data_IF_890990103369
#
_entry.id   IF_890990103369
#
_cell.length_a   1.000
_cell.length_b   1.000
_cell.length_c   1.000
_cell.angle_alpha   90.00
_cell.angle_beta   90.00
_cell.angle_gamma   90.00
#
_symmetry.space_group_name_H-M   'P 1'
#
loop_
_entity.id
_entity.type
_entity.pdbx_description
1 polymer ?
#
# COMPACT_ATOMS: atom_id res chain seq x y z
N UNK A 1 15.07 16.07 -46.56
CA UNK A 1 15.51 14.81 -45.48
C UNK A 1 15.24 15.56 -44.74
N UNK A 2 13.78 15.31 -43.67
CA UNK A 2 13.50 15.47 -42.58
C UNK A 2 13.74 14.12 -41.49
N UNK A 3 14.34 13.84 -40.78
CA UNK A 3 14.37 12.59 -40.18
C UNK A 3 13.33 13.02 -38.95
N UNK A 4 12.16 12.05 -38.58
CA UNK A 4 11.36 12.13 -37.40
C UNK A 4 12.38 11.33 -36.86
N UNK A 5 13.44 11.40 -35.68
CA UNK A 5 13.24 10.47 -34.43
C UNK A 5 11.51 10.19 -33.33
N UNK A 6 11.39 9.14 -33.18
CA UNK A 6 10.41 8.73 -32.71
C UNK A 6 11.07 8.23 -31.27
N UNK A 7 11.17 8.72 -30.63
CA UNK A 7 11.61 8.31 -28.88
C UNK A 7 10.32 7.36 -28.53
N UNK A 8 10.09 6.15 -28.77
CA UNK A 8 9.76 5.18 -27.99
C UNK A 8 9.61 5.38 -26.78
N UNK A 9 8.31 5.56 -26.15
CA UNK A 9 8.34 6.08 -24.53
C UNK A 9 8.38 4.37 -24.29
N UNK A 10 9.29 3.36 -23.73
CA UNK A 10 9.02 2.12 -23.06
C UNK A 10 8.98 2.84 -21.48
N UNK A 11 7.50 2.65 -21.68
CA UNK A 11 6.55 2.81 -20.29
C UNK A 11 6.71 1.49 -19.30
N UNK A 12 7.78 1.84 -18.79
CA UNK A 12 8.05 0.78 -17.27
C UNK A 12 6.95 0.60 -16.33
N UNK A 13 6.20 -0.69 -16.96
CA UNK A 13 5.04 -0.98 -16.20
C UNK A 13 5.66 -1.62 -15.05
N UNK A 14 6.15 -0.84 -13.88
CA UNK A 14 6.65 -1.89 -12.45
C UNK A 14 4.74 -1.77 -12.33
N UNK A 15 4.66 -3.54 -12.47
CA UNK A 15 3.39 -3.30 -11.56
C UNK A 15 3.71 -3.01 -10.70
N UNK A 16 2.96 -2.81 -9.35
CA UNK A 16 2.63 -2.11 -8.12
C UNK A 16 1.76 -2.96 -7.56
N UNK A 17 2.17 -4.15 -7.21
CA UNK A 17 1.91 -4.53 -6.29
C UNK A 17 1.31 -3.96 -4.87
N UNK A 18 0.40 -3.86 -3.59
CA UNK A 18 0.47 -3.47 -3.02
C UNK A 18 1.00 -3.71 -1.75
N UNK A 19 1.48 -3.56 -1.26
CA UNK A 19 2.38 -3.88 0.09
C UNK A 19 1.06 -4.53 1.09
N UNK A 20 1.74 -5.58 1.83
CA UNK A 20 0.56 -6.58 2.49
C UNK A 20 0.03 -5.24 4.06
N UNK A 21 -1.08 -4.88 4.14
CA UNK A 21 -1.66 -4.59 5.04
C UNK A 21 -1.10 -4.86 6.14
N UNK A 22 -0.86 -3.59 6.99
CA UNK A 22 -0.18 -3.93 8.71
C UNK A 22 -1.36 -4.39 9.64
N UNK A 23 -1.03 -5.11 10.70
CA UNK A 23 -1.99 -5.64 11.35
C UNK A 23 -3.10 -4.62 12.14
N UNK A 24 -2.93 -3.67 12.33
CA UNK A 24 -3.85 -2.49 12.32
C UNK A 24 -4.30 -2.20 11.26
N UNK A 25 -4.83 -2.52 10.07
CA UNK A 25 -5.10 -2.35 9.06
C UNK A 25 -5.70 -3.63 8.23
N UNK A 26 -5.54 -4.80 8.84
CA UNK A 26 -5.52 -5.76 8.36
C UNK A 26 -7.47 -6.07 8.44
N UNK A 27 -7.95 -6.31 7.25
CA UNK A 27 -9.34 -6.85 7.25
C UNK A 27 -9.33 -7.93 7.00
N UNK A 28 -9.84 -8.48 8.51
CA UNK A 28 -9.72 -10.00 7.82
C UNK A 28 -11.20 -10.44 7.29
N UNK A 29 -11.23 -11.26 6.87
CA UNK A 29 -13.09 -12.22 6.35
C UNK A 29 -13.93 -11.58 7.48
N UNK A 30 -15.13 -11.19 7.01
CA UNK A 30 -16.39 -11.18 8.18
C UNK A 30 -16.38 -12.27 8.89
N UNK A 31 -15.97 -13.94 8.76
CA UNK A 31 -15.85 -15.04 9.30
C UNK A 31 -14.64 -15.16 9.71
N UNK A 32 -13.73 -14.15 10.05
CA UNK A 32 -12.56 -14.84 10.20
C UNK A 32 -12.48 -13.65 12.02
N UNK A 33 -11.71 -14.02 12.25
CA UNK A 33 -11.31 -12.94 13.50
C UNK A 33 -9.56 -13.11 13.80
N UNK A 34 -9.10 -11.98 13.96
CA UNK A 34 -7.48 -11.74 14.30
C UNK A 34 -7.09 -12.09 15.50
N UNK A 35 -5.91 -12.84 15.68
CA UNK A 35 -5.50 -13.85 16.50
C UNK A 35 -4.16 -12.75 16.79
N UNK A 36 -3.41 -13.06 17.27
CA UNK A 36 -2.13 -12.38 17.80
C UNK A 36 -1.11 -13.58 18.49
N UNK A 37 0.00 -13.51 18.41
CA UNK A 37 1.08 -14.66 19.16
C UNK A 37 0.45 -14.12 20.63
N UNK A 38 0.96 -15.10 21.45
CA UNK A 38 1.06 -14.96 23.18
C UNK A 38 2.52 -14.38 23.22
N UNK A 39 3.44 -14.97 22.27
CA UNK A 39 4.93 -14.50 22.93
C UNK A 39 4.90 -13.03 23.40
N UNK A 40 5.78 -13.16 24.04
CA UNK A 40 5.68 -10.99 24.37
C UNK A 40 6.70 -10.62 23.88
N UNK A 41 6.09 -9.66 23.07
CA UNK A 41 6.83 -8.97 21.87
C UNK A 41 6.82 -9.59 20.64
N UNK A 42 6.15 -10.50 19.93
CA UNK A 42 6.49 -11.05 18.84
C UNK A 42 5.12 -9.75 18.17
N UNK A 43 5.20 -9.64 16.87
CA UNK A 43 4.73 -9.17 15.83
C UNK A 43 3.82 -10.12 14.82
N UNK A 44 3.88 -11.44 15.52
CA UNK A 44 3.25 -12.33 14.89
C UNK A 44 1.48 -12.62 15.05
N UNK A 45 0.59 -12.53 13.78
CA UNK A 45 -0.62 -12.24 13.91
C UNK A 45 -1.41 -12.84 12.12
N UNK A 46 -2.30 -13.49 12.65
CA UNK A 46 -3.10 -14.62 11.70
C UNK A 46 -4.76 -14.16 11.80
N UNK A 47 -5.14 -14.15 10.68
CA UNK A 47 -7.15 -14.18 10.29
C UNK A 47 -6.87 -15.82 10.68
N UNK A 48 -7.87 -15.43 11.54
CA UNK A 48 -8.63 -17.12 12.13
C UNK A 48 -10.12 -17.47 11.97
N UNK A 49 -10.42 -19.07 11.24
CA UNK A 49 -11.92 -19.08 11.07
C UNK A 49 -11.93 -20.21 11.63
N UNK A 50 -12.86 -20.22 13.26
CA UNK A 50 -13.71 -21.50 13.42
C UNK A 50 -14.51 -22.34 12.52
N UNK A 51 -14.33 -23.50 11.81
CA UNK A 51 -15.24 -24.23 11.40
C UNK A 51 -16.37 -25.23 12.37
N UNK A 52 -17.48 -25.21 11.46
CA UNK A 52 -18.40 -25.62 11.75
C UNK A 52 -18.06 -27.68 12.93
N UNK A 53 -16.93 -28.04 13.11
CA UNK A 53 -16.86 -28.63 13.84
C UNK A 53 -15.59 -28.42 15.51
N UNK A 54 -15.87 -27.31 15.30
CA UNK A 54 -14.65 -26.16 16.39
C UNK A 54 -13.09 -26.09 15.39
N UNK A 55 -12.66 -26.61 15.03
CA UNK A 55 -11.84 -26.54 14.63
C UNK A 55 -11.20 -25.37 14.20
N UNK A 56 -10.21 -24.65 14.68
CA UNK A 56 -9.89 -23.25 14.14
C UNK A 56 -8.69 -23.57 12.83
N UNK A 57 -8.57 -22.67 11.74
CA UNK A 57 -7.63 -22.53 10.88
C UNK A 57 -7.33 -21.57 10.27
N UNK A 58 -6.58 -21.32 9.42
CA UNK A 58 -6.20 -20.02 9.01
C UNK A 58 -6.93 -19.56 7.69
N UNK A 59 -7.23 -18.57 7.64
CA UNK A 59 -8.67 -17.58 6.70
C UNK A 59 -8.14 -16.30 6.90
N UNK A 60 -7.45 -15.99 5.47
CA UNK A 60 -7.30 -14.33 5.40
C UNK A 60 -5.84 -14.40 5.48
N UNK A 61 -5.52 -12.98 5.79
CA UNK A 61 -3.87 -12.50 6.08
C UNK A 61 -3.22 -12.98 7.49
N UNK A 62 -2.44 -13.41 7.22
CA UNK A 62 -1.47 -13.44 7.99
C UNK A 62 0.47 -13.07 7.98
N UNK A 63 0.97 -12.35 9.11
CA UNK A 63 2.07 -12.28 9.21
C UNK A 63 2.65 -13.21 10.67
N UNK A 64 4.08 -14.11 9.83
CA UNK A 64 5.08 -14.76 10.64
C UNK A 64 6.25 -14.18 11.21
N UNK A 65 6.69 -14.01 11.94
CA UNK A 65 8.61 -13.91 11.62
C UNK A 65 8.71 -15.02 12.22
N UNK A 66 10.28 -15.09 11.56
CA UNK A 66 11.63 -16.02 12.20
C UNK A 66 11.76 -15.98 13.50
N UNK A 67 11.87 -16.62 14.37
CA UNK A 67 12.41 -16.83 15.72
C UNK A 67 13.30 -15.92 16.01
N UNK A 68 14.55 -15.80 15.21
CA UNK A 68 15.77 -15.09 15.29
C UNK A 68 15.38 -13.67 15.01
N UNK A 69 13.94 -13.37 14.18
CA UNK A 69 13.54 -12.32 13.78
C UNK A 69 14.67 -11.57 12.25
N UNK A 70 15.05 -12.37 11.35
CA UNK A 70 15.74 -12.09 10.26
C UNK A 70 14.56 -11.77 9.34
N UNK A 71 13.67 -12.63 9.28
CA UNK A 71 13.17 -12.35 8.29
C UNK A 71 11.75 -12.73 8.82
N UNK A 72 10.42 -12.37 8.12
CA UNK A 72 8.93 -12.26 7.96
C UNK A 72 7.83 -12.46 6.90
N UNK A 73 7.44 -13.06 6.79
CA UNK A 73 6.45 -13.77 5.68
C UNK A 73 4.98 -13.04 6.03
N UNK A 74 4.29 -12.64 4.70
CA UNK A 74 2.86 -12.43 5.01
C UNK A 74 2.78 -12.61 3.45
N UNK A 75 1.44 -13.70 4.41
CA UNK A 75 0.68 -14.31 2.98
C UNK A 75 -0.96 -14.72 3.56
N UNK A 76 -1.51 -15.08 2.11
CA UNK A 76 -2.95 -14.97 2.28
C UNK A 76 -3.87 -16.64 2.69
N UNK A 77 -4.47 -16.67 3.51
CA UNK A 77 -5.24 -17.96 3.43
C UNK A 77 -6.71 -18.38 3.04
N UNK A 78 -7.06 -19.52 2.72
CA UNK A 78 -8.10 -20.05 2.56
C UNK A 78 -8.65 -21.09 3.72
N UNK A 79 -9.30 -21.19 4.32
CA UNK A 79 -9.83 -22.47 5.23
C UNK A 79 -8.43 -22.87 5.34
N UNK A 80 -7.36 -22.98 5.51
CA UNK A 80 -6.34 -23.34 6.10
C UNK A 80 -5.08 -23.74 4.83
N UNK A 81 -5.34 -23.47 4.21
CA UNK A 81 -4.41 -23.83 2.37
C UNK A 81 -4.26 -22.00 2.49
N UNK A 82 -3.40 -21.99 1.54
CA UNK A 82 -2.23 -21.22 1.15
C UNK A 82 -2.81 -20.56 0.22
N UNK A 83 -3.54 -19.36 0.12
CA UNK A 83 -3.92 -19.25 -1.47
C UNK A 83 -4.21 -17.04 -1.29
N UNK A 84 -3.93 -16.99 -2.78
CA UNK A 84 -3.82 -15.07 -2.36
C UNK A 84 -1.98 -14.61 -2.91
N UNK A 85 -1.94 -13.92 -2.20
CA UNK A 85 -0.05 -12.91 -2.03
C UNK A 85 0.49 -13.83 -1.30
N UNK A 86 1.34 -14.34 -1.87
CA UNK A 86 2.82 -13.90 -0.50
C UNK A 86 3.71 -12.96 -0.76
N UNK A 87 4.25 -12.69 0.32
CA UNK A 87 5.78 -11.90 0.28
C UNK A 87 6.73 -12.44 1.50
N UNK A 88 7.71 -12.68 1.06
CA UNK A 88 8.92 -12.64 2.01
C UNK A 88 9.72 -11.72 2.78
N UNK A 89 9.83 -10.98 3.26
CA UNK A 89 11.05 -9.60 3.84
C UNK A 89 11.92 -10.26 4.54
N UNK A 90 12.84 -9.31 4.69
CA UNK A 90 14.30 -9.81 5.54
C UNK A 90 13.73 -9.05 6.40
N UNK A 91 14.90 -9.00 7.57
CA UNK A 91 14.80 -7.93 8.82
C UNK A 91 14.61 -6.29 8.80
N UNK A 92 15.10 -5.95 7.55
CA UNK A 92 15.28 -4.71 7.25
C UNK A 92 13.55 -4.53 6.66
N UNK A 93 12.89 -5.05 6.32
CA UNK A 93 11.87 -4.52 5.89
C UNK A 93 11.26 -4.82 4.32
N UNK A 94 12.80 -5.59 3.61
CA UNK A 94 13.34 -5.36 1.81
C UNK A 94 12.25 -6.99 1.78
N UNK A 95 11.48 -6.62 0.57
CA UNK A 95 11.41 -7.98 0.26
C UNK A 95 12.14 -9.02 -0.66
N UNK A 96 12.36 -9.78 -0.13
CA UNK A 96 13.37 -11.22 -0.51
C UNK A 96 12.79 -12.14 -2.00
N UNK A 97 11.45 -12.19 -1.38
CA UNK A 97 10.58 -13.16 -2.40
C UNK A 97 9.06 -12.81 -2.79
N UNK A 98 8.71 -12.40 -3.95
CA UNK A 98 7.24 -12.24 -3.73
C UNK A 98 6.65 -12.85 -4.68
N UNK A 99 4.89 -13.61 -4.67
CA UNK A 99 4.60 -14.32 -5.84
C UNK A 99 3.14 -14.32 -5.12
N UNK A 100 2.31 -15.07 -5.87
CA UNK A 100 1.03 -16.04 -5.88
C UNK A 100 0.84 -17.15 -5.23
N UNK A 101 -0.42 -17.79 -4.32
CA UNK A 101 -0.62 -18.98 -4.20
C UNK A 101 -2.09 -19.22 -4.81
N UNK A 102 -2.09 -20.96 -5.06
CA UNK A 102 -3.42 -21.07 -5.56
C UNK A 102 -3.76 -22.73 -5.06
N UNK A 103 -4.05 -22.36 -4.12
CA UNK A 103 -4.90 -23.64 -2.95
C UNK A 103 -3.38 -24.61 -2.59
N UNK A 104 -2.62 -23.87 -2.47
CA UNK A 104 -1.26 -24.72 -1.95
C UNK A 104 0.17 -24.44 -2.99
N UNK A 105 -0.18 -24.53 -4.19
CA UNK A 105 0.14 -24.27 -5.15
C UNK A 105 1.05 -22.99 -5.80
N UNK A 106 2.00 -22.81 -5.89
CA UNK A 106 2.46 -21.88 -6.30
C UNK A 106 2.23 -21.21 -8.01
N UNK A 107 1.68 -20.04 -8.25
CA UNK A 107 1.03 -20.12 -8.96
C UNK A 107 1.53 -18.07 -9.85
N UNK A 108 1.35 -18.11 -11.25
CA UNK A 108 1.91 -17.10 -11.87
C UNK A 108 3.30 -16.83 -11.70
N UNK A 109 3.84 -15.21 -11.24
CA UNK A 109 5.27 -15.43 -11.54
C UNK A 109 5.53 -14.86 -10.00
N UNK A 110 6.97 -15.49 -9.37
CA UNK A 110 7.82 -15.38 -8.64
C UNK A 110 8.62 -14.28 -8.88
N UNK A 111 8.88 -13.12 -7.95
CA UNK A 111 9.74 -12.11 -8.20
C UNK A 111 10.74 -12.77 -6.89
N UNK A 112 12.03 -13.10 -7.31
CA UNK A 112 13.27 -13.02 -6.33
C UNK A 112 13.87 -11.84 -6.45
N UNK A 113 14.12 -11.15 -5.19
CA UNK A 113 15.07 -10.26 -5.31
C UNK A 113 17.01 -10.43 -6.08
N UNK A 114 16.85 -11.85 -6.11
CA UNK A 114 17.87 -12.63 -7.47
C UNK A 114 17.69 -13.10 -8.27
N UNK A 115 16.95 -12.92 -8.64
CA UNK A 115 16.06 -13.33 -10.04
C UNK A 115 14.50 -13.60 -10.34
N UNK A 116 14.01 -13.59 -11.39
CA UNK A 116 12.40 -13.52 -11.46
C UNK A 116 12.55 -15.31 -12.05
N UNK A 117 11.44 -16.52 -11.13
CA UNK A 117 10.66 -17.67 -11.01
C UNK A 117 9.42 -17.68 -11.75
N UNK A 118 9.58 -18.87 -12.38
CA UNK A 118 8.12 -18.72 -13.20
C UNK A 118 7.23 -20.01 -12.24
N UNK A 119 6.23 -19.99 -11.39
CA UNK A 119 5.66 -21.05 -10.99
C UNK A 119 4.40 -21.88 -11.98
N UNK A 120 4.26 -22.87 -12.95
CA UNK A 120 3.07 -22.81 -13.42
C UNK A 120 2.36 -23.90 -12.62
N UNK A 121 0.91 -23.58 -12.46
CA UNK A 121 0.21 -23.63 -11.62
C UNK A 121 0.16 -25.78 -12.04
N UNK A 122 0.12 -26.11 -11.04
CA UNK A 122 -0.11 -28.35 -11.14
C UNK A 122 -0.80 -28.30 -12.15
N UNK A 123 -0.74 -29.17 -13.19
CA UNK A 123 -0.72 -29.39 -14.34
C UNK A 123 -2.10 -30.78 -14.58
N UNK A 124 -2.91 -30.59 -15.18
CA UNK A 124 -3.56 -31.98 -15.89
C UNK A 124 -2.86 -32.08 -16.90
N UNK A 125 -2.54 -33.58 -17.46
CA UNK A 125 -1.29 -33.88 -18.13
C UNK A 125 -1.44 -33.62 -19.83
N UNK A 126 -2.92 -33.30 -20.06
CA UNK A 126 -3.17 -32.57 -21.12
C UNK A 126 -3.03 -30.89 -22.06
N UNK A 127 -1.91 -30.45 -21.05
CA UNK A 127 -1.79 -29.30 -21.23
C UNK A 127 -0.75 -28.64 -21.84
N UNK A 128 0.09 -29.54 -21.98
CA UNK A 128 1.39 -29.58 -22.88
C UNK A 128 1.84 -28.28 -24.21
N UNK A 129 0.56 -27.64 -24.89
CA UNK A 129 0.73 -26.59 -26.02
C UNK A 129 0.50 -25.44 -25.17
N UNK A 130 0.45 -25.08 -24.04
CA UNK A 130 0.24 -23.69 -23.17
C UNK A 130 1.96 -23.45 -23.03
N UNK A 131 2.75 -23.80 -22.62
CA UNK A 131 3.93 -23.62 -22.00
C UNK A 131 4.75 -23.06 -23.25
N UNK A 132 4.62 -23.68 -24.42
CA UNK A 132 5.53 -23.34 -25.83
C UNK A 132 5.00 -21.49 -26.17
N UNK A 133 3.53 -22.08 -26.11
CA UNK A 133 2.91 -20.21 -26.27
C UNK A 133 3.60 -18.98 -25.27
N UNK A 134 3.26 -19.76 -23.79
CA UNK A 134 4.07 -18.61 -23.26
C UNK A 134 5.63 -18.25 -23.14
N UNK A 135 6.56 -19.28 -23.40
CA UNK A 135 8.20 -18.74 -23.59
C UNK A 135 7.85 -18.21 -25.13
N UNK A 136 7.39 -18.21 -25.81
CA UNK A 136 6.97 -17.77 -27.37
C UNK A 136 7.03 -16.05 -26.71
N UNK A 137 5.57 -16.08 -25.89
CA UNK A 137 5.12 -14.81 -25.69
C UNK A 137 6.41 -13.79 -24.51
N UNK A 138 6.95 -14.83 -24.14
CA UNK A 138 8.02 -14.15 -23.27
C UNK A 138 9.24 -13.89 -23.65
N UNK A 139 9.80 -14.76 -25.00
CA UNK A 139 11.12 -14.18 -25.76
C UNK A 139 10.45 -13.22 -26.67
N UNK A 140 9.31 -13.36 -26.67
CA UNK A 140 8.87 -11.89 -27.95
C UNK A 140 8.58 -10.68 -26.91
N UNK A 141 8.45 -10.44 -25.67
CA UNK A 141 8.51 -9.64 -25.34
C UNK A 141 9.72 -9.07 -24.61
N UNK A 142 10.94 -10.13 -24.28
CA UNK A 142 12.67 -10.07 -24.86
C UNK A 142 13.13 -9.49 -25.57
N UNK A 143 12.43 -8.70 -26.52
CA UNK A 143 12.81 -8.72 -28.27
C UNK A 143 13.56 -9.43 -28.83
N UNK A 144 13.49 -10.73 -28.33
CA UNK A 144 13.76 -11.95 -29.03
C UNK A 144 13.41 -11.92 -31.13
N UNK A 145 14.24 -12.52 -32.03
CA UNK A 145 13.60 -12.47 -33.12
C UNK A 145 13.08 -13.28 -33.35
N UNK A 146 11.70 -12.74 -34.05
CA UNK A 146 10.45 -13.98 -34.19
C UNK A 146 10.62 -15.05 -34.98
N UNK A 147 11.75 -15.36 -35.94
CA UNK A 147 12.67 -16.66 -36.43
C UNK A 147 12.39 -17.07 -35.44
N UNK A 148 13.77 -16.88 -34.40
CA UNK A 148 14.07 -17.42 -33.72
C UNK A 148 13.35 -17.94 -32.49
N UNK A 149 12.15 -17.54 -32.37
CA UNK A 149 11.49 -17.92 -31.09
C UNK A 149 11.00 -19.00 -31.08
N UNK A 150 10.77 -19.81 -31.82
CA UNK A 150 10.00 -21.33 -32.36
C UNK A 150 11.02 -21.97 -31.67
N UNK A 151 12.29 -21.81 -32.12
CA UNK A 151 13.51 -22.82 -32.02
C UNK A 151 14.27 -22.61 -30.71
N UNK A 152 14.40 -21.33 -30.10
CA UNK A 152 14.69 -21.30 -28.21
C UNK A 152 13.91 -22.02 -28.11
N UNK A 153 12.06 -21.43 -27.88
CA UNK A 153 10.73 -22.27 -27.17
C UNK A 153 11.23 -23.63 -27.52
N UNK A 154 11.82 -24.08 -28.18
CA UNK A 154 11.57 -26.08 -28.21
C UNK A 154 12.70 -25.84 -27.45
N UNK A 155 14.02 -25.41 -27.37
CA UNK A 155 14.95 -25.90 -26.83
C UNK A 155 15.13 -25.83 -25.59
N UNK A 156 14.36 -24.65 -25.25
CA UNK A 156 13.99 -24.36 -23.46
C UNK A 156 13.10 -25.61 -23.02
N UNK A 157 11.87 -26.41 -23.68
CA UNK A 157 11.28 -27.19 -23.55
C UNK A 157 11.83 -28.39 -23.25
N UNK A 158 12.76 -28.70 -24.47
CA UNK A 158 13.67 -30.17 -24.43
C UNK A 158 14.75 -29.88 -23.46
N UNK A 159 15.33 -29.34 -22.92
CA UNK A 159 16.43 -29.34 -22.09
C UNK A 159 16.12 -29.75 -20.71
N UNK A 160 16.17 -30.52 -20.07
CA UNK A 160 16.61 -31.38 -18.89
C UNK A 160 17.44 -30.52 -18.05
N UNK A 161 16.91 -29.59 -16.77
CA UNK A 161 17.83 -28.68 -16.67
C UNK A 161 17.67 -29.36 -14.52
N UNK A 162 17.34 -30.55 -14.17
CA UNK A 162 17.22 -31.38 -13.34
C UNK A 162 18.28 -31.11 -12.29
N UNK A 163 18.98 -30.30 -12.30
CA UNK A 163 20.54 -30.20 -10.95
C UNK A 163 20.15 -28.15 -10.90
N UNK A 164 20.97 -28.02 -9.78
CA UNK A 164 20.52 -26.45 -9.45
C UNK A 164 22.46 -26.42 -10.10
N UNK A 165 23.09 -27.47 -10.04
CA UNK A 165 24.38 -27.03 -10.46
C UNK A 165 24.47 -26.17 -11.36
N UNK A 166 23.27 -26.66 -12.68
CA UNK A 166 23.49 -26.76 -14.24
C UNK A 166 22.61 -24.85 -14.59
N UNK A 167 22.42 -24.15 -13.08
CA UNK A 167 21.78 -23.32 -14.05
C UNK A 167 22.88 -21.91 -14.08
N UNK A 168 24.12 -22.03 -13.94
CA UNK A 168 25.30 -21.04 -13.81
C UNK A 168 25.88 -21.84 -15.24
N UNK A 169 25.87 -23.35 -15.73
CA UNK A 169 26.51 -23.35 -16.49
C UNK A 169 25.85 -23.93 -17.85
N UNK A 170 24.05 -23.17 -17.95
CA UNK A 170 23.68 -23.61 -18.98
C UNK A 170 23.78 -22.26 -20.00
N UNK A 171 23.68 -22.63 -21.51
CA UNK A 171 24.33 -21.33 -22.56
C UNK A 171 23.79 -20.61 -22.16
N UNK A 172 24.14 -19.08 -22.33
CA UNK A 172 23.19 -18.00 -22.20
C UNK A 172 22.32 -17.47 -23.12
N UNK A 173 21.86 -17.41 -23.50
CA UNK A 173 21.07 -16.93 -24.72
C UNK A 173 21.32 -15.15 -24.61
N UNK A 174 22.00 -14.79 -25.02
CA UNK A 174 22.03 -13.51 -25.53
C UNK A 174 21.57 -13.10 -26.30
N UNK A 175 20.29 -12.27 -26.62
CA UNK A 175 19.73 -11.37 -27.62
C UNK A 175 20.24 -10.04 -27.07
N UNK A 176 20.52 -9.27 -28.22
CA UNK A 176 21.63 -7.98 -28.30
C UNK A 176 21.51 -6.57 -27.17
N UNK A 177 21.16 -6.91 -25.94
CA UNK A 177 20.68 -5.82 -25.02
C UNK A 177 20.55 -6.79 -23.61
N UNK A 178 20.43 -8.65 -23.73
CA UNK A 178 19.71 -8.59 -22.24
C UNK A 178 20.52 -10.78 -22.77
N UNK A 179 20.97 -10.94 -21.59
CA UNK A 179 21.47 -12.77 -21.52
C UNK A 179 19.72 -13.48 -20.58
N UNK A 180 19.34 -14.53 -21.36
CA UNK A 180 18.62 -15.28 -20.55
C UNK A 180 19.32 -16.68 -20.12
N UNK A 181 19.30 -16.49 -18.64
CA UNK A 181 19.97 -18.06 -18.58
C UNK A 181 18.05 -19.22 -18.05
N UNK A 182 18.54 -20.00 -18.94
CA UNK A 182 16.63 -21.06 -18.11
C UNK A 182 17.20 -22.27 -17.25
N UNK A 183 16.29 -22.62 -16.90
CA UNK A 183 17.10 -23.68 -15.78
C UNK A 183 15.32 -24.34 -15.62
N UNK A 184 14.96 -26.01 -16.06
CA UNK A 184 13.93 -26.27 -15.58
C UNK A 184 14.29 -27.73 -14.45
N UNK A 185 13.76 -27.47 -13.05
CA UNK A 185 14.16 -28.30 -12.35
C UNK A 185 12.66 -29.54 -12.04
N UNK A 186 12.42 -30.15 -12.99
CA UNK A 186 11.48 -31.48 -12.99
C UNK A 186 10.45 -30.74 -13.21
N UNK A 187 8.97 -31.67 -12.76
CA UNK A 187 7.28 -31.34 -13.94
C UNK A 187 7.04 -30.41 -13.48
N UNK A 188 7.88 -29.24 -12.41
CA UNK A 188 7.04 -27.71 -11.90
C UNK A 188 8.07 -26.99 -12.23
N UNK A 189 8.13 -26.93 -14.15
CA UNK A 189 9.10 -26.30 -14.31
C UNK A 189 9.21 -24.74 -14.19
N UNK A 190 9.91 -24.21 -13.91
CA UNK A 190 11.19 -22.65 -13.09
C UNK A 190 11.36 -22.21 -14.50
N UNK A 191 11.66 -21.19 -14.99
CA UNK A 191 12.07 -19.90 -15.80
C UNK A 191 12.63 -19.08 -14.68
N UNK A 192 14.38 -19.67 -14.76
CA UNK A 192 15.15 -18.63 -13.70
C UNK A 192 15.35 -17.34 -14.82
N UNK A 193 14.85 -16.63 -14.86
CA UNK A 193 15.34 -15.37 -15.89
C UNK A 193 16.74 -14.68 -14.97
N UNK A 194 17.87 -14.81 -15.20
CA UNK A 194 18.32 -13.76 -14.22
C UNK A 194 18.61 -12.76 -15.05
N UNK A 195 18.13 -11.39 -14.85
CA UNK A 195 18.33 -9.99 -15.40
C UNK A 195 19.53 -10.03 -14.65
N UNK A 196 20.66 -9.43 -15.37
CA UNK A 196 21.64 -8.50 -15.26
C UNK A 196 21.14 -7.58 -13.92
N UNK A 197 21.83 -7.69 -12.93
CA UNK A 197 21.37 -6.17 -11.96
C UNK A 197 21.39 -5.05 -12.30
N UNK A 198 20.28 -4.20 -12.21
CA UNK A 198 20.13 -2.95 -12.39
C UNK A 198 21.30 -2.40 -12.45
N UNK A 199 22.20 -1.72 -13.46
CA UNK A 199 23.57 -0.91 -13.07
C UNK A 199 23.58 -0.08 -11.26
N UNK A 200 24.11 -0.38 -10.33
CA UNK A 200 23.86 0.06 -9.44
C UNK A 200 23.49 1.36 -9.42
N UNK A 201 23.92 2.10 -9.81
CA UNK A 201 23.49 3.38 -10.11
C UNK A 201 21.58 3.79 -10.29
N UNK A 202 21.04 3.01 -10.92
CA UNK A 202 19.79 2.84 -11.04
C UNK A 202 19.16 3.16 -9.78
N UNK A 203 19.28 2.01 -8.77
CA UNK A 203 18.56 1.29 -7.32
C UNK A 203 18.73 2.81 -6.82
N UNK A 204 20.26 3.39 -6.64
CA UNK A 204 20.19 4.67 -5.88
C UNK A 204 19.41 5.84 -6.49
N UNK A 205 19.04 5.70 -7.53
CA UNK A 205 18.06 6.67 -7.82
C UNK A 205 16.95 6.84 -7.61
N UNK A 206 15.92 5.77 -7.61
CA UNK A 206 14.89 5.42 -6.92
C UNK A 206 14.85 5.52 -5.32
N UNK A 207 15.93 5.35 -4.98
CA UNK A 207 15.73 5.16 -3.50
C UNK A 207 15.71 6.82 -2.86
N UNK A 208 16.88 7.24 -4.10
CA UNK A 208 16.64 8.72 -3.80
C UNK A 208 15.43 9.54 -4.11
N UNK A 209 14.48 9.21 -5.13
CA UNK A 209 13.22 9.55 -5.20
C UNK A 209 12.48 9.06 -4.53
N UNK A 210 12.36 8.32 -3.49
CA UNK A 210 11.35 8.04 -2.39
C UNK A 210 11.23 8.50 -1.69
N UNK A 211 13.15 9.13 -1.21
CA UNK A 211 13.26 9.68 0.22
C UNK A 211 12.83 11.29 -0.25
N UNK A 212 12.67 11.78 -1.45
CA UNK A 212 12.36 13.09 -2.10
C UNK A 212 11.08 13.63 -2.30
N UNK A 213 10.24 12.25 -2.45
CA UNK A 213 8.76 12.46 -2.03
C UNK A 213 8.06 12.23 -0.99
N UNK A 214 8.81 11.37 0.01
CA UNK A 214 8.45 11.44 1.56
C UNK A 214 8.85 12.62 2.31
N UNK A 215 10.18 13.46 1.75
CA UNK A 215 10.33 14.59 2.21
C UNK A 215 9.20 15.50 2.04
N UNK A 216 8.93 15.28 0.38
CA UNK A 216 8.36 16.41 0.07
C UNK A 216 6.26 16.52 0.95
N UNK A 217 6.22 15.33 1.15
CA UNK A 217 5.01 14.82 2.15
C UNK A 217 5.00 15.42 3.12
N UNK A 218 5.97 15.25 3.79
CA UNK A 218 5.92 15.50 5.69
C UNK A 218 6.51 17.16 5.57
N UNK A 219 6.93 17.77 4.51
CA UNK A 219 6.81 19.32 4.34
C UNK A 219 5.60 19.65 3.97
N UNK A 220 4.85 19.13 3.54
CA UNK A 220 3.52 19.31 3.00
C UNK A 220 2.54 19.59 4.57
N UNK A 221 2.43 18.45 5.18
CA UNK A 221 1.78 17.80 6.39
C UNK A 221 2.16 18.86 7.02
N UNK A 222 3.49 19.70 7.54
CA UNK A 222 3.67 20.61 8.60
C UNK A 222 3.25 21.89 7.98
N UNK A 223 3.60 22.14 6.31
CA UNK A 223 2.56 23.59 5.59
C UNK A 223 0.96 23.29 5.97
N UNK A 224 0.57 22.16 6.19
CA UNK A 224 -0.83 22.45 6.56
C UNK A 224 -1.46 22.04 7.71
N UNK A 225 -0.36 21.58 8.91
CA UNK A 225 -0.73 21.91 10.25
C UNK A 225 -0.29 23.59 10.43
N UNK A 226 0.47 23.95 10.17
CA UNK A 226 0.99 25.37 10.19
C UNK A 226 -0.34 26.30 9.75
N UNK A 227 -1.00 25.88 9.08
CA UNK A 227 -2.03 26.85 8.12
C UNK A 227 -3.24 26.49 8.73
N UNK A 228 -3.91 25.71 9.50
CA UNK A 228 -4.73 25.02 10.52
C UNK A 228 -4.68 26.05 11.88
N UNK A 229 -3.43 26.14 12.39
CA UNK A 229 -3.00 26.60 13.40
C UNK A 229 -2.94 28.34 13.36
N UNK A 230 -2.53 28.74 12.00
CA UNK A 230 -3.17 30.25 11.84
C UNK A 230 -4.30 30.90 11.27
N UNK A 231 -5.04 29.69 11.12
CA UNK A 231 -6.63 29.76 10.89
C UNK A 231 -7.08 29.48 12.51
N UNK A 232 -7.06 28.83 12.91
CA UNK A 232 -7.58 28.82 14.63
C UNK A 232 -7.10 30.04 15.46
N UNK A 233 -6.13 30.47 15.33
CA UNK A 233 -5.27 31.78 15.90
C UNK A 233 -6.44 33.27 15.29
N UNK A 234 -6.74 32.99 14.18
CA UNK A 234 -7.50 34.06 13.87
C UNK A 234 -9.05 34.11 13.80
N UNK A 235 -9.59 32.74 13.73
CA UNK A 235 -10.97 32.60 14.35
C UNK A 235 -10.72 32.86 15.58
N UNK A 236 -9.93 32.46 16.94
CA UNK A 236 -10.14 33.29 18.19
C UNK A 236 -9.85 34.40 18.52
N UNK A 237 -9.04 35.68 17.41
CA UNK A 237 -8.75 36.74 17.78
C UNK A 237 -10.14 37.36 17.08
N UNK A 238 -11.05 36.89 16.24
CA UNK A 238 -12.10 37.31 15.84
C UNK A 238 -13.15 37.07 16.67
N UNK A 239 -12.92 35.85 17.38
CA UNK A 239 -14.09 35.57 18.65
C UNK A 239 -14.08 36.24 19.67
N UNK A 240 -13.02 36.77 20.06
CA UNK A 240 -12.80 37.69 21.17
C UNK A 240 -13.15 39.29 20.69
N UNK A 241 -12.78 39.81 19.70
CA UNK A 241 -13.20 40.78 19.11
C UNK A 241 -14.80 40.88 18.92
N UNK A 242 -15.53 40.29 18.69
CA UNK A 242 -16.93 39.57 19.05
C UNK A 242 -17.40 39.56 20.07
N UNK A 243 -17.26 39.27 21.12
CA UNK A 243 -17.31 39.30 22.92
C UNK A 243 -17.14 40.57 23.11
N UNK A 244 -15.79 41.14 22.62
CA UNK A 244 -16.05 42.48 23.49
C UNK A 244 -16.75 43.52 22.68
N UNK A 245 -17.42 43.25 21.63
CA UNK A 245 -18.42 43.76 20.60
C UNK A 245 -19.50 43.25 21.40
N UNK A 246 -20.34 42.63 22.18
CA UNK A 246 -21.12 41.81 22.66
C UNK A 246 -21.56 42.85 24.04
N UNK A 247 -19.97 42.47 24.84
CA UNK A 247 -20.05 43.25 25.96
C UNK A 247 -20.13 44.67 26.17
N UNK A 248 -19.81 45.02 25.16
CA UNK A 248 -19.84 46.90 25.05
C UNK A 248 -21.37 47.55 24.07
N UNK A 249 -22.04 46.93 23.73
CA UNK A 249 -23.73 46.89 22.92
C UNK A 249 -24.19 46.92 24.55
N UNK A 250 -24.88 47.99 24.56
CA UNK A 250 -25.90 48.27 25.61
C UNK A 250 -26.85 48.09 25.37
N UNK A 251 -27.84 47.13 26.07
CA UNK A 251 -29.18 46.75 25.60
C UNK A 251 -29.90 48.23 25.47
N UNK A 252 -31.22 47.85 24.29
CA UNK A 252 -32.21 48.69 24.10
C UNK A 252 -33.20 48.07 24.60
N UNK A 253 -33.62 48.72 25.43
CA UNK A 253 -35.30 48.01 25.87
C UNK A 253 -36.40 48.35 24.44
N UNK A 254 -37.45 47.74 24.57
CA UNK A 254 -38.06 47.37 23.51
C UNK A 254 -39.07 49.25 23.17
N UNK A 255 -38.64 49.95 23.93
CA UNK A 255 -39.40 51.49 24.00
C UNK A 255 -38.25 52.46 23.53
N UNK A 256 -36.87 52.19 22.85
CA UNK A 256 -35.83 52.62 22.29
C UNK A 256 -34.96 53.22 23.62
N UNK A 257 -35.19 53.37 24.70
CA UNK A 257 -34.79 53.36 25.63
C UNK A 257 -33.28 52.67 25.98
N UNK A 258 -32.17 53.12 26.24
CA UNK A 258 -30.50 52.72 27.21
C UNK A 258 -30.96 52.26 27.96
N UNK A 259 -30.91 50.78 28.51
CA UNK A 259 -30.40 50.24 30.27
C UNK A 259 -29.43 51.02 30.20
N UNK A 260 -29.45 51.58 31.36
CA UNK A 260 -27.81 51.98 32.21
C UNK A 260 -27.25 50.96 33.00
N UNK A 261 -27.75 49.73 32.98
CA UNK A 261 -26.73 48.24 34.29
C UNK A 261 -27.49 47.36 33.52
N UNK A 262 -28.00 47.03 31.92
CA UNK A 262 -27.79 45.62 30.97
C UNK A 262 -27.13 45.61 29.93
N UNK A 263 -26.82 44.78 29.84
CA UNK A 263 -25.45 44.20 28.76
C UNK A 263 -25.71 42.90 28.38
N UNK A 264 -25.64 42.99 26.94
CA UNK A 264 -26.27 41.64 26.26
C UNK A 264 -25.26 40.44 26.51
N UNK A 265 -25.29 39.72 27.52
CA UNK A 265 -24.63 38.46 27.79
C UNK A 265 -24.96 38.07 29.17
N UNK A 266 -26.11 39.12 29.91
CA UNK A 266 -25.91 39.12 31.27
C UNK A 266 -27.25 38.03 31.76
N UNK A 267 -27.63 38.07 32.71
CA UNK A 267 -28.62 37.29 33.17
C UNK A 267 -30.36 38.60 32.63
N UNK A 268 -30.88 38.08 31.89
CA UNK A 268 -32.03 38.85 31.64
C UNK A 268 -33.11 38.81 32.69
N UNK A 269 -32.91 38.22 33.38
CA UNK A 269 -34.01 38.37 34.73
C UNK A 269 -34.33 39.58 35.03
N UNK A 270 -34.92 40.40 34.82
CA UNK A 270 -35.11 41.55 35.61
C UNK A 270 -34.67 42.77 35.11
N UNK A 271 -34.42 42.62 33.50
CA UNK A 271 -33.81 43.58 32.68
C UNK A 271 -34.97 44.22 31.49
N UNK A 272 -34.96 46.15 31.61
CA UNK A 272 -36.36 45.77 31.04
C UNK A 272 -37.61 45.46 30.68
N UNK A 273 -38.11 44.61 32.60
CA UNK A 273 -39.36 44.09 32.78
C UNK A 273 -40.77 45.47 32.26
N UNK A 274 -40.10 46.65 32.33
CA UNK A 274 -41.21 47.31 32.91
C UNK A 274 -41.36 48.31 31.28
N UNK A 275 -40.58 47.69 30.53
CA UNK A 275 -40.33 48.33 28.95
C UNK A 275 -41.20 47.00 27.69
N UNK A 276 -41.31 46.21 28.42
CA UNK A 276 -42.36 45.17 27.33
C UNK A 276 -40.88 44.23 27.10
N UNK A 277 -39.60 44.20 27.76
CA UNK A 277 -38.29 43.46 27.30
C UNK A 277 -37.32 44.16 26.36
N UNK A 278 -36.32 43.97 25.76
CA UNK A 278 -35.24 43.72 25.51
C UNK A 278 -35.38 44.09 23.66
N UNK A 279 -34.90 44.92 22.81
CA UNK A 279 -34.86 45.00 21.51
C UNK A 279 -33.31 45.10 21.47
N UNK A 280 -32.65 44.35 20.07
CA UNK A 280 -31.41 45.03 19.59
C UNK A 280 -30.46 43.91 20.54
N UNK A 281 -30.50 42.70 20.56
CA UNK A 281 -29.52 41.76 21.53
C UNK A 281 -29.23 40.87 20.37
N UNK A 282 -28.00 40.82 19.82
CA UNK A 282 -27.95 39.19 18.95
C UNK A 282 -28.25 38.44 19.58
N UNK A 283 -29.16 37.55 18.63
CA UNK A 283 -29.97 36.79 18.93
C UNK A 283 -29.01 35.09 19.52
N UNK A 284 -27.93 34.97 19.29
CA UNK A 284 -26.81 34.48 19.64
C UNK A 284 -25.72 34.85 19.94
N UNK A 285 -24.85 34.52 21.60
CA UNK A 285 -23.83 34.91 22.03
C UNK A 285 -22.47 34.38 21.33
N UNK A 286 -21.59 35.17 20.49
CA UNK A 286 -20.23 34.02 19.84
C UNK A 286 -20.13 32.76 20.44
N UNK A 287 -19.50 31.96 19.84
CA UNK A 287 -19.53 30.84 20.15
C UNK A 287 -18.13 30.50 19.74
N UNK A 288 -17.36 30.05 20.95
CA UNK A 288 -15.83 30.15 20.71
C UNK A 288 -15.37 28.72 19.41
N UNK A 289 -14.16 29.24 18.76
CA UNK A 289 -13.32 28.56 18.02
C UNK A 289 -13.07 27.05 18.43
N UNK A 290 -13.69 25.89 17.44
CA UNK A 290 -13.04 24.82 17.90
C UNK A 290 -11.88 24.30 17.82
N UNK A 291 -10.85 23.78 18.67
CA UNK A 291 -9.27 23.69 18.28
C UNK A 291 -8.99 22.72 17.29
N UNK A 292 -7.94 22.85 16.36
CA UNK A 292 -7.77 22.49 15.03
C UNK A 292 -7.86 21.05 15.16
N UNK A 293 -7.36 19.95 16.34
CA UNK A 293 -7.29 18.59 16.43
C UNK A 293 -8.27 17.85 17.69
N UNK A 294 -9.19 18.55 17.39
CA UNK A 294 -10.46 17.55 18.33
C UNK A 294 -11.53 17.49 17.17
N UNK A 295 -12.38 16.17 17.35
CA UNK A 295 -13.18 15.68 16.45
C UNK A 295 -14.48 16.32 16.76
#
# INVERSE_FOLDING_TARGET
MIGRMLLGVLSSVVFWLPPPPSPAKAICPADAEVVRSAEVGSQDWACVKTRGDGTRVLHGWSVTHEPDGSSHIACEYVDGVLHGHFTRFAEEGSPLVRGTYDHGSRTGYWWLWSGLEFAPAPRSETDRARPRRFIETLLLALDVPEDDVPVIAQYLLDSDYSSQHDIRTAPQLCARSSCVSAAMDGPDSVIAVQFDPPPEKFVEVEIIAVEQRAAKERKAEERAAAKREAAYEKALAKYESDVDRADRTRLVCNDGTRSPSCICGGGWQGCCSHHGGVSHCPATYPTPPLPPDEP
#
